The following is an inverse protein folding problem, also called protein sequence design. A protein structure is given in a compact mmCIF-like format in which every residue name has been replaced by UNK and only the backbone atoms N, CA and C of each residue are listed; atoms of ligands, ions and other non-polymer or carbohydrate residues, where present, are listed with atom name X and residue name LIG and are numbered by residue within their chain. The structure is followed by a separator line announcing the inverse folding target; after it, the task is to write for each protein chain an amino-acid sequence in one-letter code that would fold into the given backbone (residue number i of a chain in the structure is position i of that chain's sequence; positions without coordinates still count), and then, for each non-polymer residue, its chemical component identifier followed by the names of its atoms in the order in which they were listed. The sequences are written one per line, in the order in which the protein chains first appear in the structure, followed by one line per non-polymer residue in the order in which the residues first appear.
data_IF_101438288848
#
_entry.id   IF_101438288848
#
_cell.length_a   1.000
_cell.length_b   1.000
_cell.length_c   1.000
_cell.angle_alpha   90.00
_cell.angle_beta   90.00
_cell.angle_gamma   90.00
#
_symmetry.space_group_name_H-M   'P 1'
#
loop_
_entity.id
_entity.type
_entity.pdbx_description
1 polymer ?
#
# COMPACT_ATOMS: atom_id res chain seq x y z
N UNK A 1 -9.14 13.69 16.58
CA UNK A 1 -7.80 12.75 16.86
C UNK A 1 -6.60 13.44 15.15
N UNK A 2 -5.62 13.64 15.84
CA UNK A 2 -4.78 13.97 14.35
C UNK A 2 -4.55 12.35 14.31
N UNK A 3 -4.15 12.06 12.45
CA UNK A 3 -4.11 11.33 12.86
C UNK A 3 -2.62 11.02 11.81
N UNK A 4 -1.48 10.53 12.52
CA UNK A 4 0.18 10.40 11.77
C UNK A 4 -0.03 9.54 10.40
N UNK A 5 -0.36 10.36 9.32
CA UNK A 5 -0.16 9.53 8.11
C UNK A 5 0.93 10.08 7.07
N UNK A 6 1.59 9.17 6.58
CA UNK A 6 2.93 9.58 5.89
C UNK A 6 2.52 9.49 4.47
N UNK A 7 0.98 10.46 4.11
CA UNK A 7 0.60 10.27 2.40
C UNK A 7 1.84 11.22 1.83
N UNK A 8 1.73 9.88 0.77
CA UNK A 8 3.17 10.09 -0.63
C UNK A 8 2.43 10.59 -1.74
N UNK A 9 2.35 11.67 -2.48
CA UNK A 9 2.35 12.18 -3.33
C UNK A 9 3.14 12.78 -4.68
N UNK A 10 4.03 12.56 -4.06
CA UNK A 10 5.43 12.30 -5.39
C UNK A 10 6.29 11.05 -5.34
N UNK A 11 6.97 10.53 -6.39
CA UNK A 11 8.02 9.58 -6.13
C UNK A 11 8.84 9.95 -5.14
N UNK A 12 8.76 9.01 -4.08
CA UNK A 12 9.37 9.36 -2.98
C UNK A 12 10.37 7.84 -3.29
N UNK A 13 12.09 8.00 -2.55
CA UNK A 13 12.82 6.79 -2.33
C UNK A 13 12.13 5.97 -1.01
N UNK A 14 12.15 4.49 -1.40
CA UNK A 14 12.38 4.09 -0.22
C UNK A 14 12.55 2.53 -0.41
N UNK A 15 13.19 1.61 0.65
CA UNK A 15 13.50 0.37 0.73
C UNK A 15 12.56 -0.51 0.90
N UNK A 16 11.72 -0.93 -0.26
CA UNK A 16 10.65 -2.11 -0.34
C UNK A 16 10.92 -3.47 -0.30
N UNK A 17 10.27 -4.24 0.70
CA UNK A 17 10.57 -5.86 0.98
C UNK A 17 9.22 -5.97 0.98
N UNK A 18 7.89 -5.38 1.06
CA UNK A 18 6.81 -5.93 1.03
C UNK A 18 5.84 -4.73 1.13
N UNK A 19 4.85 -4.92 -0.50
CA UNK A 19 4.28 -4.10 -0.24
C UNK A 19 2.52 -4.28 -0.37
N UNK A 20 1.75 -3.42 0.07
CA UNK A 20 0.30 -3.36 -0.60
C UNK A 20 -0.56 -2.72 -1.32
N UNK A 21 -1.54 -3.49 -2.24
CA UNK A 21 -2.26 -2.68 -2.80
C UNK A 21 -3.76 -3.27 -2.54
N UNK A 22 -4.37 -2.37 -1.65
CA UNK A 22 -6.02 -2.46 -1.68
C UNK A 22 -6.56 -1.39 -2.15
N UNK A 23 -8.08 -2.33 -2.34
CA UNK A 23 -8.70 -1.56 -3.38
C UNK A 23 -10.07 -1.65 -2.53
N UNK A 24 -10.68 -0.17 -2.67
CA UNK A 24 -12.11 -0.40 -1.90
C UNK A 24 -13.35 0.07 -2.91
N UNK A 25 -14.09 -0.94 -3.17
CA UNK A 25 -14.84 -1.02 -3.95
C UNK A 25 -16.21 -0.47 -3.29
N UNK A 26 -17.37 0.53 -3.98
CA UNK A 26 -18.44 0.25 -3.36
C UNK A 26 -19.54 -0.89 -3.27
N UNK A 27 -20.05 -1.15 -2.29
CA UNK A 27 -20.92 -2.12 -2.36
C UNK A 27 -19.81 -3.53 -1.36
N UNK A 28 -18.72 -2.92 -1.10
CA UNK A 28 -17.81 -4.00 -0.49
C UNK A 28 -17.12 -4.98 -1.08
N UNK A 29 -16.95 -5.14 -2.46
CA UNK A 29 -15.76 -5.63 -3.47
C UNK A 29 -14.36 -4.77 -3.28
N UNK A 30 -14.06 -5.46 -2.06
CA UNK A 30 -12.97 -5.07 -1.88
C UNK A 30 -11.45 -5.99 -1.96
N UNK A 31 -10.33 -5.64 -2.88
CA UNK A 31 -9.26 -6.24 -3.17
C UNK A 31 -7.96 -6.35 -2.66
N UNK A 32 -7.43 -7.06 -1.89
CA UNK A 32 -5.90 -6.89 -1.21
C UNK A 32 -5.15 -7.67 -1.69
N UNK A 33 -3.95 -6.88 -2.73
CA UNK A 33 -2.92 -7.84 -2.57
C UNK A 33 -1.69 -7.68 -1.82
N UNK A 34 -1.03 -8.40 -1.27
CA UNK A 34 0.26 -8.43 -0.70
C UNK A 34 1.51 -9.35 -1.63
N UNK A 35 2.11 -8.31 -2.63
CA UNK A 35 4.07 -8.38 -2.61
C UNK A 35 4.86 -8.43 -1.65
N UNK A 36 6.18 -9.42 -2.15
CA UNK A 36 7.24 -9.38 -1.32
C UNK A 36 7.88 -9.27 -2.23
N UNK A 37 9.13 -8.84 -2.46
CA UNK A 37 10.59 -8.65 -3.03
C UNK A 37 11.18 -10.45 -3.19
N UNK A 38 11.55 -11.23 -4.10
CA UNK A 38 11.79 -12.08 -4.15
C UNK A 38 13.07 -12.21 -4.37
N UNK A 39 13.84 -13.15 -3.49
CA UNK A 39 15.44 -13.19 -2.69
C UNK A 39 15.28 -14.90 -3.31
N UNK A 40 16.10 -15.36 -4.19
CA UNK A 40 16.14 -16.51 -4.73
C UNK A 40 16.31 -17.28 -3.82
#
# INVERSE_FOLDING_TARGET
PEIDLNIIDKPTPAKLNIVMNNSFGFGGHNAVVILKKYRG
#
